data_IF_311638290255
#
_entry.id   IF_311638290255
#
_cell.length_a   1.000
_cell.length_b   1.000
_cell.length_c   1.000
_cell.angle_alpha   90.00
_cell.angle_beta   90.00
_cell.angle_gamma   90.00
#
_symmetry.space_group_name_H-M   'P 1'
#
loop_
_entity.id
_entity.type
_entity.pdbx_description
1 polymer ?
#
# COMPACT_ATOMS: atom_id res chain seq x y z
N UNK A 1 12.38 -6.27 -10.85
CA UNK A 1 11.20 -5.48 -10.55
C UNK A 1 12.10 -4.99 -9.08
N UNK A 2 12.53 -3.42 -9.05
CA UNK A 2 12.87 -3.25 -7.95
C UNK A 2 11.82 -2.95 -6.36
N UNK A 3 12.12 -2.97 -5.33
CA UNK A 3 11.11 -2.77 -3.86
C UNK A 3 10.45 -1.44 -4.26
N UNK A 4 10.95 -0.17 -5.23
CA UNK A 4 10.63 0.82 -5.10
C UNK A 4 9.61 0.98 -6.22
N UNK A 5 9.26 0.11 -6.94
CA UNK A 5 8.49 0.06 -8.27
C UNK A 5 7.16 -0.53 -7.86
N UNK A 6 7.00 -0.76 -6.57
CA UNK A 6 6.22 -2.25 -5.97
C UNK A 6 4.95 -0.68 -5.12
N UNK A 7 3.67 -1.99 -5.07
CA UNK A 7 2.92 -1.19 -4.36
C UNK A 7 2.01 -2.19 -3.23
N UNK A 8 2.22 -1.51 -2.22
CA UNK A 8 1.73 -2.42 -0.64
C UNK A 8 0.41 -2.54 -1.31
N UNK A 9 -0.35 -3.64 -1.59
CA UNK A 9 -1.58 -3.63 -1.58
C UNK A 9 -2.25 -4.49 -0.06
N UNK A 10 -3.45 -3.63 -0.17
CA UNK A 10 -4.28 -4.29 0.96
C UNK A 10 -6.24 -4.22 0.77
N UNK A 11 -6.69 -4.96 1.36
CA UNK A 11 -7.85 -5.33 1.59
C UNK A 11 -8.79 -4.48 2.31
N UNK A 12 -9.93 -3.51 1.81
CA UNK A 12 -10.84 -2.80 2.86
C UNK A 12 -11.62 -3.73 3.09
N UNK A 13 -12.38 -3.49 4.07
CA UNK A 13 -13.78 -4.02 4.76
C UNK A 13 -14.39 -4.15 3.81
N UNK A 14 -14.82 -3.22 2.92
CA UNK A 14 -15.83 -3.31 1.41
C UNK A 14 -15.43 -4.44 0.82
N UNK A 15 -14.43 -5.12 0.60
CA UNK A 15 -13.59 -5.93 -0.26
C UNK A 15 -13.01 -5.57 -1.21
N UNK A 16 -12.74 -4.32 -1.21
CA UNK A 16 -12.10 -3.31 -2.08
C UNK A 16 -10.64 -3.44 -1.79
N UNK A 17 -9.76 -3.62 -3.06
CA UNK A 17 -8.54 -3.87 -3.01
C UNK A 17 -7.68 -2.32 -3.00
N UNK A 18 -6.75 -1.72 -2.81
CA UNK A 18 -5.81 -0.32 -2.85
C UNK A 18 -4.44 -0.84 -3.20
N UNK A 19 -3.63 -0.39 -3.81
CA UNK A 19 -2.01 -0.67 -3.92
C UNK A 19 -1.76 0.79 -3.19
N UNK A 20 -0.83 1.21 -2.31
CA UNK A 20 -0.09 2.18 -1.95
C UNK A 20 1.54 2.00 -2.30
N UNK A 21 2.26 3.03 -3.24
CA UNK A 21 3.51 3.13 -3.78
C UNK A 21 3.89 2.82 -2.12
N UNK A 22 5.46 1.89 -2.49
CA UNK A 22 5.96 1.77 -1.23
C UNK A 22 6.71 3.13 -0.93
N UNK A 23 7.10 3.79 -2.31
CA UNK A 23 7.58 5.28 -1.86
C UNK A 23 7.06 6.03 -0.90
N UNK A 24 6.01 6.20 -1.13
CA UNK A 24 4.92 6.65 0.16
C UNK A 24 5.41 6.32 1.43
N UNK A 25 5.74 4.95 1.91
CA UNK A 25 5.48 4.51 2.78
C UNK A 25 6.95 4.42 3.06
N UNK A 26 8.14 4.43 2.56
CA UNK A 26 9.55 4.82 1.93
C UNK A 26 9.97 6.46 3.07
N UNK A 27 9.07 7.35 2.20
CA UNK A 27 9.33 9.17 2.57
C UNK A 27 8.64 8.97 4.15
N UNK A 28 7.55 7.98 4.73
CA UNK A 28 6.97 8.55 5.88
C UNK A 28 8.28 8.08 6.70
N UNK A 29 8.57 6.17 6.70
CA UNK A 29 9.65 6.11 7.12
C UNK A 29 11.23 6.70 7.54
N UNK A 30 11.48 7.44 6.38
CA UNK A 30 12.49 8.37 6.13
C UNK A 30 12.61 9.62 7.43
N UNK A 31 11.02 10.14 7.05
CA UNK A 31 10.41 11.32 7.66
C UNK A 31 10.67 11.33 9.50
N UNK A 32 10.20 10.06 9.84
CA UNK A 32 10.18 9.58 11.35
C UNK A 32 11.93 9.92 11.58
N UNK A 33 12.76 8.77 10.93
CA UNK A 33 13.85 8.63 11.58
C UNK A 33 14.78 9.66 11.13
N UNK A 34 14.33 10.76 10.33
CA UNK A 34 15.21 12.25 10.24
C UNK A 34 16.34 12.79 10.78
N UNK A 35 15.73 12.32 12.02
CA UNK A 35 16.67 12.97 13.23
C UNK A 35 17.75 12.28 13.81
N UNK A 36 17.94 11.21 13.81
CA UNK A 36 18.93 10.09 13.97
C UNK A 36 20.21 10.36 12.73
N UNK A 37 19.67 10.87 11.40
CA UNK A 37 20.57 11.61 10.45
C UNK A 37 20.86 13.10 10.69
N UNK A 38 21.14 13.67 11.46
CA UNK A 38 21.18 15.30 11.55
C UNK A 38 20.35 15.90 10.63
N UNK A 39 18.67 15.23 11.21
CA UNK A 39 17.46 15.69 9.92
C UNK A 39 17.55 16.11 8.83
N UNK A 40 18.62 15.19 8.29
CA UNK A 40 18.57 14.78 6.57
C UNK A 40 17.56 13.78 6.04
N UNK A 41 16.71 14.27 5.88
CA UNK A 41 15.43 13.00 4.91
C UNK A 41 16.33 12.44 3.89
N UNK A 42 16.75 12.87 3.44
CA UNK A 42 17.33 12.05 1.66
C UNK A 42 18.40 10.95 1.95
N UNK A 43 19.30 11.56 3.29
CA UNK A 43 20.38 10.65 3.91
C UNK A 43 19.03 8.89 4.32
N UNK A 44 18.18 9.60 5.69
CA UNK A 44 17.36 8.42 5.97
C UNK A 44 16.23 7.90 4.92
N UNK A 45 16.05 8.34 4.10
CA UNK A 45 15.35 7.70 2.86
C UNK A 45 16.52 6.50 1.89
N UNK A 46 17.79 6.66 1.57
CA UNK A 46 18.78 6.11 1.02
C UNK A 46 18.80 4.63 2.28
N UNK A 47 19.04 5.07 3.41
CA UNK A 47 18.76 3.81 4.97
C UNK A 47 17.59 3.29 4.82
N UNK A 48 16.80 3.61 4.47
CA UNK A 48 15.04 2.97 4.30
C UNK A 48 15.10 2.31 3.34
N UNK A 49 15.54 2.55 1.88
CA UNK A 49 15.43 1.84 0.90
C UNK A 49 16.67 0.63 1.30
N UNK A 50 17.50 0.90 1.83
CA UNK A 50 18.63 -0.60 1.97
C UNK A 50 17.82 -1.04 2.69
N UNK A 51 17.20 -1.17 3.70
CA UNK A 51 16.20 -1.78 5.12
C UNK A 51 15.36 -2.29 4.27
N UNK A 52 14.06 -2.18 3.55
CA UNK A 52 13.45 -2.28 2.96
C UNK A 52 13.56 -3.40 1.37
N UNK A 53 14.85 -2.87 0.97
CA UNK A 53 15.25 -4.47 0.18
C UNK A 53 16.01 -5.30 0.80
N UNK A 54 16.55 -5.21 1.93
CA UNK A 54 16.74 -6.19 2.96
C UNK A 54 15.88 -7.07 3.28
N UNK A 55 14.32 -6.51 3.77
CA UNK A 55 13.83 -7.07 4.73
C UNK A 55 12.15 -6.44 4.25
N UNK A 56 11.72 -7.06 3.53
CA UNK A 56 10.29 -6.44 2.68
C UNK A 56 9.26 -6.37 3.80
N UNK A 57 9.13 -7.17 4.80
CA UNK A 57 8.70 -7.24 6.28
C UNK A 57 8.21 -5.91 6.63
N UNK A 58 9.41 -4.96 6.76
CA UNK A 58 9.61 -3.25 7.81
C UNK A 58 8.32 -2.49 6.93
N UNK A 59 8.12 -2.87 5.53
CA UNK A 59 7.29 -1.61 4.60
C UNK A 59 5.57 -2.51 5.23
N UNK A 60 5.47 -4.04 5.91
CA UNK A 60 4.31 -4.24 6.26
C UNK A 60 4.08 -3.73 7.88
N UNK A 61 4.79 -4.18 8.41
CA UNK A 61 5.02 -3.52 9.78
C UNK A 61 4.33 -1.95 10.10
N UNK A 62 5.37 -1.04 9.10
CA UNK A 62 5.41 0.33 9.43
C UNK A 62 3.95 0.64 8.72
N UNK A 63 3.68 0.06 7.80
CA UNK A 63 2.14 0.44 7.38
C UNK A 63 0.85 0.08 8.55
N UNK A 64 1.41 -1.00 8.98
CA UNK A 64 0.01 -1.68 9.91
C UNK A 64 0.23 -0.73 11.32
N UNK A 65 1.26 -0.42 11.89
CA UNK A 65 1.58 -0.31 13.06
C UNK A 65 1.92 0.91 12.83
N UNK A 66 2.12 2.17 12.40
CA UNK A 66 2.39 3.24 12.17
C UNK A 66 1.80 4.37 11.67
N UNK A 67 1.29 4.24 9.99
CA UNK A 67 0.68 4.79 9.11
C UNK A 67 -0.38 4.59 9.68
N UNK A 68 -1.59 5.82 9.13
CA UNK A 68 -2.87 5.29 8.93
C UNK A 68 -3.78 5.83 7.57
N UNK A 69 -4.80 5.52 7.40
CA UNK A 69 -5.29 5.66 5.90
C UNK A 69 -5.03 7.04 5.74
N UNK A 70 -5.27 7.85 6.52
CA UNK A 70 -5.15 9.57 6.19
C UNK A 70 -3.52 9.98 5.65
N UNK A 71 -2.88 8.97 6.16
CA UNK A 71 -1.71 9.28 5.16
C UNK A 71 -1.12 9.06 4.25
N UNK A 72 -2.03 7.94 3.71
CA UNK A 72 -1.66 7.15 2.21
C UNK A 72 -2.89 7.07 1.01
N UNK A 73 -3.99 8.10 1.54
CA UNK A 73 -5.35 8.25 0.90
C UNK A 73 -5.04 8.89 -0.39
N UNK A 74 -4.59 9.80 -0.20
CA UNK A 74 -4.49 11.01 -1.64
C UNK A 74 -3.40 10.23 -2.65
N UNK A 75 -2.45 8.91 -2.59
CA UNK A 75 -1.45 8.26 -3.23
C UNK A 75 -2.08 7.23 -3.12
N UNK A 76 -3.13 6.46 -2.68
CA UNK A 76 -3.35 5.27 -2.98
C UNK A 76 -4.78 5.20 -3.84
N UNK A 77 -3.97 4.33 -4.99
CA UNK A 77 -4.34 3.52 -6.71
C UNK A 77 -5.46 2.58 -5.67
N UNK A 78 -6.47 2.26 -6.69
CA UNK A 78 -7.67 1.46 -6.25
C UNK A 78 -7.34 0.21 -7.39
N UNK A 79 -7.04 -0.44 -6.93
CA UNK A 79 -6.30 -1.98 -7.55
C UNK A 79 -7.53 -3.17 -7.85
N UNK A 80 -8.22 -2.27 -9.54
CA UNK A 80 -8.82 -3.43 -9.65
C UNK A 80 -8.94 -4.71 -10.75
N UNK A 81 -8.81 -5.68 -10.49
CA UNK A 81 -8.85 -7.18 -10.90
C UNK A 81 -9.58 -6.78 -12.10
N UNK A 82 -8.57 -7.11 -13.16
CA UNK A 82 -9.29 -6.98 -14.59
C UNK A 82 -10.34 -8.08 -14.24
N UNK A 83 -11.69 -8.49 -13.83
CA UNK A 83 -12.84 -9.39 -14.12
C UNK A 83 -13.52 -9.78 -15.16
N UNK A 84 -13.00 -10.51 -15.57
CA UNK A 84 -13.65 -11.01 -16.48
C UNK A 84 -15.22 -11.17 -17.06
N UNK A 85 -15.48 -10.42 -18.05
CA UNK A 85 -16.62 -9.49 -18.70
C UNK A 85 -17.63 -10.93 -18.08
N UNK A 86 -17.55 -12.63 -18.48
CA UNK A 86 -18.00 -13.68 -18.03
C UNK A 86 -18.41 -13.92 -16.10
N UNK A 87 -17.67 -13.14 -15.59
CA UNK A 87 -18.04 -13.22 -13.99
C UNK A 87 -18.73 -12.49 -13.40
N UNK A 88 -19.16 -11.48 -14.58
CA UNK A 88 -20.68 -10.35 -13.99
C UNK A 88 -21.87 -10.74 -14.78
N UNK A 89 -21.56 -11.94 -15.33
CA UNK A 89 -22.59 -12.80 -16.30
C UNK A 89 -23.06 -13.55 -15.04
N UNK A 90 -21.93 -14.24 -14.79
CA UNK A 90 -22.18 -15.21 -13.65
C UNK A 90 -22.92 -14.87 -12.14
N UNK A 91 -22.22 -13.67 -12.01
CA UNK A 91 -22.23 -13.22 -10.86
C UNK A 91 -24.12 -12.35 -10.79
N UNK A 92 -24.66 -12.06 -11.70
CA UNK A 92 -25.98 -11.53 -12.15
C UNK A 92 -26.71 -12.52 -11.64
N UNK A 93 -26.34 -14.05 -12.35
CA UNK A 93 -26.95 -14.98 -12.75
C UNK A 93 -27.24 -15.80 -11.15
N UNK A 94 -25.98 -15.54 -10.17
CA UNK A 94 -26.24 -16.90 -8.93
C UNK A 94 -25.85 -15.89 -7.69
N UNK A 95 -26.00 -14.66 -8.10
CA UNK A 95 -25.51 -13.95 -6.48
C UNK A 95 -26.73 -13.45 -6.13
N UNK A 96 -26.67 -13.46 -4.78
CA UNK A 96 -27.56 -12.71 -3.47
C UNK A 96 -28.15 -11.62 -4.23
N UNK A 97 -29.77 -12.21 -4.24
CA UNK A 97 -30.41 -10.67 -4.89
C UNK A 97 -31.38 -10.72 -3.36
N UNK A 98 -31.81 -9.24 -3.27
CA UNK A 98 -32.92 -8.83 -2.28
C UNK A 98 -33.86 -7.92 -3.57
N UNK A 99 -34.98 -8.47 -2.96
CA UNK A 99 -35.86 -7.03 -3.25
C UNK A 99 -36.54 -6.19 -2.34
N UNK A 100 -36.19 -4.90 -2.30
CA UNK A 100 -36.37 -3.65 -1.25
C UNK A 100 -37.72 -2.93 -1.79
#
# INVERSE_FOLDING_TARGET
MSIRDKNYIITMPDGTRWGIPVEVIAVHHAQYFAKDFDGNTARSLEATWSAFESNSYIIEDWAKNVMTWADVKEEAVRVVASIPADAYHEGWRTGECKIK
#
